data_IF_148431763959
#
_entry.id   IF_148431763959
#
_cell.length_a   1.000
_cell.length_b   1.000
_cell.length_c   1.000
_cell.angle_alpha   90.00
_cell.angle_beta   90.00
_cell.angle_gamma   90.00
#
_symmetry.space_group_name_H-M   'P 1'
#
loop_
_entity.id
_entity.type
_entity.pdbx_description
1 polymer ?
#
# COMPACT_ATOMS: atom_id res chain seq x y z
N UNK A 1 -6.43 -18.44 -16.52
CA UNK A 1 -5.73 -17.07 -16.97
C UNK A 1 -5.97 -15.94 -15.76
N UNK A 2 -5.63 -15.46 -14.70
CA UNK A 2 -5.90 -14.29 -13.89
C UNK A 2 -5.30 -13.42 -14.59
N UNK A 3 -5.96 -12.74 -14.93
CA UNK A 3 -5.55 -11.09 -15.05
C UNK A 3 -5.45 -10.48 -13.24
N UNK A 4 -4.06 -10.28 -13.38
CA UNK A 4 -3.70 -9.59 -12.19
C UNK A 4 -4.02 -7.78 -12.67
N UNK A 5 -5.49 -7.62 -12.03
CA UNK A 5 -5.86 -6.16 -12.26
C UNK A 5 -4.72 -5.69 -11.13
N UNK A 6 -4.25 -4.83 -11.60
CA UNK A 6 -3.13 -3.78 -10.95
C UNK A 6 -4.22 -2.26 -10.61
N UNK A 7 -4.79 -2.79 -9.78
CA UNK A 7 -5.16 -1.65 -9.58
C UNK A 7 -4.10 0.29 -9.08
N UNK A 8 -4.52 1.21 -9.47
CA UNK A 8 -4.07 2.21 -9.81
C UNK A 8 -4.40 3.41 -9.07
N UNK A 9 -4.40 3.44 -7.13
CA UNK A 9 -4.72 4.50 -6.94
C UNK A 9 -4.22 5.80 -6.70
N UNK A 10 -4.78 6.84 -7.21
CA UNK A 10 -3.85 8.01 -6.61
C UNK A 10 -4.25 8.90 -5.43
N UNK A 11 -3.42 9.16 -4.51
CA UNK A 11 -3.75 9.44 -3.29
C UNK A 11 -3.52 11.22 -3.63
N UNK A 12 -4.80 12.18 -3.67
CA UNK A 12 -4.26 13.79 -3.29
C UNK A 12 -3.52 14.42 -2.10
N UNK A 13 -2.85 13.62 -1.38
CA UNK A 13 -1.72 14.12 -0.57
C UNK A 13 -0.44 13.35 -1.05
N UNK A 14 0.24 14.83 -1.20
CA UNK A 14 1.67 14.56 -1.99
C UNK A 14 1.59 13.75 -3.73
N UNK A 15 1.04 14.09 -4.24
CA UNK A 15 0.70 13.08 -5.32
C UNK A 15 1.23 11.98 -5.49
N UNK A 16 1.21 11.32 -4.72
CA UNK A 16 1.65 9.70 -4.66
C UNK A 16 0.79 8.82 -5.12
N UNK A 17 1.43 7.59 -5.91
CA UNK A 17 1.24 6.52 -6.71
C UNK A 17 1.02 4.88 -5.71
N UNK A 18 0.17 4.74 -5.89
CA UNK A 18 0.26 3.18 -4.79
C UNK A 18 0.11 2.02 -6.10
N UNK A 19 1.21 1.48 -6.40
CA UNK A 19 1.09 0.82 -7.45
C UNK A 19 1.78 -0.95 -6.72
N UNK A 20 0.77 -2.18 -6.99
CA UNK A 20 1.34 -3.41 -6.48
C UNK A 20 -0.13 -4.00 -6.51
N UNK A 21 0.43 -5.63 -6.14
CA UNK A 21 -0.68 -6.92 -5.72
C UNK A 21 -1.62 -6.36 -4.33
N UNK A 22 -2.95 -5.79 -4.09
CA UNK A 22 -3.31 -5.79 -3.54
C UNK A 22 -3.72 -6.93 -2.72
N UNK A 23 -3.67 -7.89 -3.44
CA UNK A 23 -4.38 -9.39 -2.60
C UNK A 23 -2.88 -9.78 -2.11
N UNK A 24 -2.03 -10.06 -2.47
CA UNK A 24 -0.57 -10.01 -1.63
C UNK A 24 0.22 -8.88 -0.56
N UNK A 25 -0.68 -7.91 -0.44
CA UNK A 25 -0.04 -6.80 0.11
C UNK A 25 1.23 -6.26 -0.11
N UNK A 26 1.78 -6.39 -1.39
CA UNK A 26 3.14 -6.53 -1.88
C UNK A 26 3.13 -4.85 -2.60
N UNK A 27 2.44 -3.51 -2.17
CA UNK A 27 2.42 -2.68 -2.44
C UNK A 27 3.31 -1.52 -2.43
N UNK A 28 3.56 -0.29 -3.27
CA UNK A 28 4.75 0.44 -3.55
C UNK A 28 4.47 1.66 -3.88
N UNK A 29 4.90 2.82 -2.93
CA UNK A 29 4.18 3.57 -2.47
C UNK A 29 5.06 4.46 -3.34
N UNK A 30 5.04 5.38 -4.48
CA UNK A 30 5.69 5.99 -5.45
C UNK A 30 5.25 7.99 -5.42
N UNK A 31 6.68 8.21 -5.42
CA UNK A 31 6.75 9.57 -5.99
C UNK A 31 7.27 10.12 -7.31
N UNK A 32 6.46 9.94 -8.19
CA UNK A 32 6.83 10.08 -9.58
C UNK A 32 8.12 9.22 -9.39
N UNK A 33 9.09 9.16 -10.14
CA UNK A 33 10.39 8.12 -10.26
C UNK A 33 10.65 7.31 -8.76
N UNK A 34 10.50 7.95 -7.97
CA UNK A 34 11.31 7.72 -6.38
C UNK A 34 10.25 6.90 -5.85
N UNK A 35 10.84 6.06 -4.88
CA UNK A 35 10.10 5.00 -3.88
C UNK A 35 10.39 5.71 -2.38
N UNK A 36 9.17 5.55 -2.04
CA UNK A 36 8.53 6.73 -0.47
C UNK A 36 8.69 5.23 0.19
N UNK A 37 8.30 4.61 -0.20
CA UNK A 37 7.88 3.17 0.86
C UNK A 37 7.13 1.90 0.48
N UNK A 38 8.03 0.79 0.86
CA UNK A 38 7.44 -0.52 0.41
C UNK A 38 6.43 -0.98 1.06
N UNK A 39 5.38 -1.22 1.13
CA UNK A 39 4.38 -2.23 2.25
C UNK A 39 4.60 -3.78 1.70
N UNK A 40 4.82 -4.69 2.65
CA UNK A 40 5.11 -5.90 2.25
C UNK A 40 4.17 -6.56 3.39
N UNK A 41 2.95 -7.88 2.91
CA UNK A 41 2.11 -9.07 3.89
C UNK A 41 3.64 -9.80 4.56
N UNK A 42 3.64 -9.64 5.95
CA UNK A 42 4.36 -10.71 6.76
C UNK A 42 3.42 -11.64 6.58
N UNK A 43 3.66 -13.34 5.86
CA UNK A 43 3.39 -14.39 5.52
C UNK A 43 3.07 -15.01 6.99
N UNK A 44 3.19 -15.16 8.38
CA UNK A 44 3.40 -15.48 9.05
C UNK A 44 3.00 -15.33 10.26
N UNK A 45 1.54 -14.68 10.60
CA UNK A 45 0.76 -14.15 11.52
C UNK A 45 -0.89 -14.12 10.78
N UNK A 46 -1.79 -14.98 11.19
CA UNK A 46 -3.50 -14.86 11.18
C UNK A 46 -3.92 -13.37 10.99
N UNK A 47 -3.02 -12.32 12.35
CA UNK A 47 -3.04 -11.30 12.40
C UNK A 47 -2.92 -10.41 11.79
N UNK A 48 -4.04 -9.57 10.64
CA UNK A 48 -3.43 -8.23 9.32
C UNK A 48 -2.38 -7.69 9.88
N UNK A 49 -0.92 -8.00 10.17
CA UNK A 49 0.46 -7.59 10.17
C UNK A 49 1.40 -6.66 8.91
N UNK A 50 1.36 -5.78 8.10
CA UNK A 50 2.26 -5.81 7.66
C UNK A 50 3.87 -4.85 7.85
N UNK A 51 4.63 -5.38 7.04
CA UNK A 51 5.41 -4.55 7.07
C UNK A 51 5.92 -3.77 6.37
N UNK A 52 5.96 -2.49 6.63
CA UNK A 52 6.59 -1.28 6.34
C UNK A 52 8.25 -0.52 6.36
N UNK A 53 8.56 -0.53 4.99
CA UNK A 53 10.01 -0.26 4.46
C UNK A 53 9.77 1.58 4.29
N UNK A 54 9.62 2.54 5.16
CA UNK A 54 9.76 3.55 4.46
C UNK A 54 11.38 4.05 4.38
N UNK A 55 11.96 5.07 3.34
CA UNK A 55 13.14 5.77 2.69
C UNK A 55 13.48 6.74 3.62
N UNK A 56 12.43 7.17 3.91
CA UNK A 56 12.53 8.85 4.53
C UNK A 56 11.87 8.81 5.80
N UNK A 57 12.28 8.96 7.05
CA UNK A 57 11.15 8.64 8.11
C UNK A 57 10.04 10.03 8.27
N UNK A 58 10.54 11.11 7.50
CA UNK A 58 9.58 11.89 7.89
C UNK A 58 8.34 11.79 6.52
N UNK A 59 8.09 10.83 5.77
CA UNK A 59 6.80 10.35 5.30
C UNK A 59 6.01 8.97 5.83
N UNK A 60 6.69 8.83 7.04
CA UNK A 60 5.85 7.84 7.99
C UNK A 60 4.65 7.70 8.45
N UNK A 61 4.24 8.91 8.24
CA UNK A 61 2.67 9.48 8.70
C UNK A 61 1.46 9.41 7.33
N UNK A 62 2.47 9.81 6.07
CA UNK A 62 1.50 9.84 4.87
C UNK A 62 1.43 8.39 4.46
N UNK A 63 2.60 7.63 4.80
CA UNK A 63 2.66 5.96 4.24
C UNK A 63 1.62 5.08 5.68
N UNK A 64 1.62 5.41 6.79
CA UNK A 64 0.49 4.99 7.41
C UNK A 64 -1.13 5.06 7.02
N UNK A 65 -1.33 6.39 6.71
CA UNK A 65 -2.75 7.12 6.09
C UNK A 65 -2.94 6.11 4.90
N UNK A 66 -1.86 5.76 3.98
CA UNK A 66 -2.18 5.05 2.84
C UNK A 66 -2.79 3.65 3.64
N UNK A 67 -1.73 3.11 4.15
CA UNK A 67 -2.16 1.27 4.53
C UNK A 67 -3.55 1.50 5.10
N UNK A 68 -4.01 2.76 5.67
CA UNK A 68 -5.52 2.83 6.75
C UNK A 68 -6.04 2.81 5.34
N UNK A 69 -5.65 4.05 4.63
CA UNK A 69 -7.10 3.73 3.41
C UNK A 69 -6.76 2.20 2.67
N UNK A 70 -5.93 1.94 1.96
CA UNK A 70 -6.23 0.65 1.79
C UNK A 70 -6.59 -0.80 2.48
N UNK A 71 -6.70 -0.84 4.09
CA UNK A 71 -7.72 -1.34 4.77
C UNK A 71 -9.36 -0.94 4.47
N UNK A 72 -9.39 0.32 4.84
CA UNK A 72 -10.60 1.02 4.14
C UNK A 72 -11.06 0.11 2.83
N UNK A 73 -11.00 0.57 1.90
CA UNK A 73 -11.18 0.04 0.68
C UNK A 73 -11.26 -1.73 0.86
N UNK A 74 -10.48 -2.23 1.39
CA UNK A 74 -10.60 -3.76 1.51
C UNK A 74 -11.67 -4.32 2.17
N UNK A 75 -11.58 -3.24 3.56
CA UNK A 75 -13.28 -3.88 4.16
C UNK A 75 -14.41 -3.22 3.58
N UNK A 76 -14.32 -2.42 2.72
CA UNK A 76 -15.64 -2.11 2.28
C UNK A 76 -15.77 -3.37 0.73
N UNK A 77 -14.90 -3.90 0.26
CA UNK A 77 -15.19 -4.59 -0.80
C UNK A 77 -15.42 -5.72 -0.28
N UNK A 78 -15.34 -6.52 0.99
CA UNK A 78 -15.99 -7.46 1.70
C UNK A 78 -17.75 -7.67 2.21
N UNK A 79 -18.02 -6.13 1.37
CA UNK A 79 -19.29 -6.33 1.59
C UNK A 79 -20.15 -6.92 0.00
#
# INVERSE_FOLDING_TARGET
MKMLFRQRITFDFRHWEITGDWLGWNCRIMDGSACVAVITKRLWKLTDTCGIDVVNPDDVPGTLMVVLAINAVKCSQRQ
#
